data_IF_669352229071
#
_entry.id   IF_669352229071
#
_cell.length_a   1.000
_cell.length_b   1.000
_cell.length_c   1.000
_cell.angle_alpha   90.00
_cell.angle_beta   90.00
_cell.angle_gamma   90.00
#
_symmetry.space_group_name_H-M   'P 1'
#
loop_
_entity.id
_entity.type
_entity.pdbx_description
1 polymer ?
2 non-polymer ?
3 non-polymer ?
4 water ?
#
# COMPACT_ATOMS: atom_id res chain seq x y z
N UNK A 21 -0.86 21.08 22.53
CA UNK A 21 -2.25 20.75 22.84
C UNK A 21 -2.53 19.29 22.51
N UNK A 22 -1.58 18.65 21.81
CA UNK A 22 -1.82 17.29 21.33
C UNK A 22 -2.03 16.34 22.51
N UNK A 23 -1.30 16.55 23.60
CA UNK A 23 -1.49 15.69 24.77
C UNK A 23 -2.80 15.97 25.50
N UNK A 24 -3.49 17.06 25.16
CA UNK A 24 -4.81 17.30 25.74
C UNK A 24 -5.86 16.35 25.17
N UNK A 25 -5.69 15.92 23.92
CA UNK A 25 -6.67 15.09 23.23
C UNK A 25 -6.77 13.74 23.91
N UNK A 26 -7.96 13.35 24.39
CA UNK A 26 -8.08 12.07 25.12
C UNK A 26 -7.59 10.86 24.34
N UNK A 27 -7.79 10.86 23.02
CA UNK A 27 -7.29 9.76 22.20
C UNK A 27 -5.77 9.74 22.15
N UNK A 28 -5.13 10.92 22.14
CA UNK A 28 -3.67 10.97 22.12
C UNK A 28 -3.10 10.52 23.45
N UNK A 29 -3.77 10.88 24.55
CA UNK A 29 -3.37 10.37 25.86
C UNK A 29 -3.48 8.85 25.89
N UNK A 30 -4.50 8.30 25.22
CA UNK A 30 -4.65 6.85 25.16
C UNK A 30 -3.52 6.20 24.35
N UNK A 31 -3.13 6.82 23.23
CA UNK A 31 -2.02 6.28 22.45
C UNK A 31 -0.69 6.47 23.17
N UNK A 32 -0.54 7.54 23.95
CA UNK A 32 0.72 7.81 24.63
C UNK A 32 1.02 6.81 25.74
N UNK A 33 0.09 5.91 26.06
CA UNK A 33 0.38 4.81 26.97
C UNK A 33 1.40 3.84 26.39
N UNK A 34 1.53 3.79 25.06
CA UNK A 34 2.35 2.80 24.38
C UNK A 34 3.63 3.43 23.86
N UNK A 35 4.75 2.72 23.99
CA UNK A 35 6.02 3.15 23.42
C UNK A 35 6.14 2.63 21.98
N UNK A 36 5.18 3.05 21.16
CA UNK A 36 5.05 2.60 19.77
C UNK A 36 4.99 3.79 18.84
N UNK A 37 5.72 4.86 19.16
CA UNK A 37 5.71 6.08 18.38
C UNK A 37 6.94 6.16 17.49
N UNK A 38 6.76 6.77 16.32
CA UNK A 38 7.81 7.04 15.35
C UNK A 38 7.58 8.44 14.80
N UNK A 39 8.47 8.86 13.91
CA UNK A 39 8.27 10.07 13.13
C UNK A 39 8.35 9.70 11.65
N UNK A 40 7.80 10.56 10.81
CA UNK A 40 7.73 10.27 9.38
C UNK A 40 8.10 11.51 8.58
N UNK A 41 8.58 11.28 7.36
CA UNK A 41 9.00 12.35 6.46
C UNK A 41 8.53 12.04 5.04
N UNK A 42 8.08 13.06 4.32
CA UNK A 42 7.57 12.89 2.97
C UNK A 42 8.71 12.66 1.99
N UNK A 43 8.68 11.52 1.29
CA UNK A 43 9.66 11.20 0.27
C UNK A 43 8.87 10.91 -1.00
N UNK A 44 8.81 11.90 -1.88
CA UNK A 44 8.03 11.83 -3.12
C UNK A 44 6.58 11.57 -2.76
N UNK A 45 5.99 10.44 -3.17
CA UNK A 45 4.59 10.12 -2.94
C UNK A 45 4.37 9.34 -1.65
N UNK A 46 5.43 9.12 -0.86
CA UNK A 46 5.42 8.20 0.26
C UNK A 46 5.73 8.92 1.58
N UNK A 47 5.48 8.23 2.68
CA UNK A 47 5.69 8.74 4.03
C UNK A 47 6.47 7.68 4.81
N UNK A 48 7.78 7.85 4.91
CA UNK A 48 8.67 6.82 5.46
C UNK A 48 8.74 6.96 6.98
N UNK A 49 8.61 5.88 7.75
CA UNK A 49 8.75 6.00 9.20
C UNK A 49 10.21 5.94 9.62
N UNK A 50 10.53 6.71 10.67
CA UNK A 50 11.89 6.83 11.17
C UNK A 50 11.94 6.70 12.67
N UNK A 51 13.03 6.12 13.16
CA UNK A 51 13.28 6.00 14.60
C UNK A 51 13.47 7.38 15.20
N UNK A 52 12.65 7.78 16.19
CA UNK A 52 12.77 9.13 16.74
C UNK A 52 14.05 9.36 17.54
N UNK A 53 14.74 8.30 17.96
CA UNK A 53 15.90 8.47 18.83
C UNK A 53 17.22 8.52 18.06
N UNK A 54 17.24 8.09 16.79
CA UNK A 54 18.50 8.18 16.05
C UNK A 54 18.32 8.51 14.57
N UNK A 55 17.11 8.82 14.11
CA UNK A 55 16.91 9.23 12.73
C UNK A 55 17.03 8.14 11.69
N UNK A 56 17.34 6.91 12.07
CA UNK A 56 17.40 5.86 11.08
C UNK A 56 16.00 5.34 10.75
N UNK A 57 15.87 4.75 9.56
CA UNK A 57 14.60 4.20 9.15
C UNK A 57 14.14 3.12 10.13
N UNK A 58 12.84 3.08 10.38
CA UNK A 58 12.26 2.26 11.44
C UNK A 58 11.45 1.12 10.84
N UNK A 59 11.76 -0.10 11.25
CA UNK A 59 10.95 -1.24 10.89
C UNK A 59 9.64 -1.23 11.67
N UNK A 60 8.59 -1.78 11.07
CA UNK A 60 7.31 -1.92 11.73
C UNK A 60 7.23 -3.19 12.57
N UNK A 61 8.35 -3.90 12.73
CA UNK A 61 8.41 -5.10 13.53
C UNK A 61 9.40 -5.03 14.68
N UNK A 62 10.30 -4.04 14.69
CA UNK A 62 11.32 -3.92 15.71
C UNK A 62 10.86 -2.94 16.77
N UNK A 63 10.41 -3.40 17.95
CA UNK A 63 9.92 -2.46 18.96
C UNK A 63 10.97 -1.46 19.42
N UNK A 64 12.24 -1.85 19.45
CA UNK A 64 13.26 -0.90 19.90
C UNK A 64 13.59 0.14 18.84
N UNK A 65 13.00 0.05 17.65
CA UNK A 65 13.12 1.12 16.67
C UNK A 65 12.14 2.26 16.92
N UNK A 66 11.28 2.13 17.94
CA UNK A 66 10.27 3.12 18.26
C UNK A 66 10.63 3.81 19.58
N UNK A 67 9.72 4.66 20.06
CA UNK A 67 9.90 5.36 21.31
C UNK A 67 8.55 5.78 21.87
N UNK A 68 8.57 6.36 23.07
CA UNK A 68 7.33 6.91 23.58
C UNK A 68 7.07 8.27 22.94
N UNK A 69 5.93 8.88 23.28
CA UNK A 69 5.52 10.09 22.59
C UNK A 69 6.51 11.21 22.86
N UNK A 70 7.06 11.28 24.08
CA UNK A 70 8.03 12.32 24.40
C UNK A 70 9.24 12.23 23.49
N UNK A 71 9.75 11.02 23.27
CA UNK A 71 10.88 10.84 22.36
C UNK A 71 10.50 11.14 20.92
N UNK A 72 9.25 10.87 20.53
CA UNK A 72 8.81 11.19 19.18
C UNK A 72 8.71 12.70 18.98
N UNK A 73 8.20 13.42 19.98
CA UNK A 73 8.12 14.88 19.87
C UNK A 73 9.51 15.48 19.72
N UNK A 74 10.46 15.02 20.54
CA UNK A 74 11.82 15.57 20.48
C UNK A 74 12.50 15.22 19.16
N UNK A 75 12.34 13.98 18.70
CA UNK A 75 12.90 13.61 17.40
C UNK A 75 12.26 14.33 16.25
N UNK A 76 11.01 14.77 16.42
CA UNK A 76 10.33 15.51 15.36
C UNK A 76 11.02 16.84 15.08
N UNK A 77 11.37 17.57 16.15
CA UNK A 77 12.04 18.86 15.94
C UNK A 77 13.51 18.66 15.59
N UNK A 78 14.12 17.57 16.09
CA UNK A 78 15.55 17.37 15.88
C UNK A 78 15.87 17.10 14.41
N UNK A 79 15.15 16.16 13.80
CA UNK A 79 15.36 15.80 12.41
C UNK A 79 14.44 16.53 11.45
N UNK A 80 13.61 17.45 11.95
CA UNK A 80 12.71 18.20 11.10
C UNK A 80 11.76 17.35 10.27
N UNK A 81 11.24 16.28 10.86
CA UNK A 81 10.34 15.40 10.14
C UNK A 81 8.99 16.07 9.94
N UNK A 82 8.12 15.41 9.17
CA UNK A 82 6.83 15.98 8.84
C UNK A 82 5.82 15.86 9.98
N UNK A 83 5.94 14.85 10.82
CA UNK A 83 4.99 14.68 11.91
C UNK A 83 5.22 13.39 12.67
N UNK A 84 4.28 13.10 13.56
CA UNK A 84 4.32 11.95 14.43
C UNK A 84 3.64 10.75 13.77
N UNK A 85 4.01 9.56 14.22
CA UNK A 85 3.37 8.34 13.77
C UNK A 85 3.25 7.35 14.91
N UNK A 86 2.29 6.45 14.77
CA UNK A 86 2.03 5.42 15.77
C UNK A 86 2.01 4.07 15.08
N UNK A 87 2.84 3.15 15.56
CA UNK A 87 2.93 1.80 15.00
C UNK A 87 1.89 0.92 15.67
N UNK A 88 1.09 0.24 14.86
CA UNK A 88 0.05 -0.64 15.37
C UNK A 88 0.58 -2.06 15.52
N UNK A 89 0.34 -2.65 16.68
CA UNK A 89 0.74 -4.02 16.99
C UNK A 89 -0.49 -4.86 17.32
N UNK A 90 -0.32 -6.18 17.27
CA UNK A 90 -1.44 -7.07 17.53
C UNK A 90 -1.94 -6.95 18.96
N UNK A 91 -1.04 -6.75 19.92
CA UNK A 91 -1.41 -6.77 21.32
C UNK A 91 -2.13 -5.51 21.77
N UNK A 92 -1.85 -4.36 21.17
CA UNK A 92 -2.57 -3.15 21.53
C UNK A 92 -4.02 -3.24 21.02
N UNK A 93 -4.94 -2.48 21.61
CA UNK A 93 -6.35 -2.63 21.26
C UNK A 93 -6.83 -1.78 20.10
N UNK A 94 -5.95 -1.16 19.32
CA UNK A 94 -6.33 -0.13 18.37
C UNK A 94 -6.48 -0.68 16.96
N UNK A 95 -7.49 -0.17 16.25
CA UNK A 95 -7.69 -0.44 14.83
C UNK A 95 -7.60 0.89 14.10
N UNK A 96 -6.90 0.90 12.97
CA UNK A 96 -6.63 2.12 12.20
C UNK A 96 -7.39 2.05 10.89
N UNK A 97 -8.24 3.04 10.65
CA UNK A 97 -9.08 3.12 9.47
C UNK A 97 -8.61 4.33 8.65
N UNK A 98 -8.22 4.09 7.41
CA UNK A 98 -7.65 5.11 6.53
C UNK A 98 -8.64 5.40 5.41
N UNK A 99 -9.17 6.63 5.39
CA UNK A 99 -10.07 7.09 4.34
C UNK A 99 -9.34 8.14 3.50
N UNK A 100 -9.12 7.82 2.23
CA UNK A 100 -8.35 8.69 1.34
C UNK A 100 -9.26 9.43 0.39
N UNK A 101 -8.97 10.72 0.19
CA UNK A 101 -9.62 11.56 -0.82
C UNK A 101 -11.14 11.61 -0.62
N UNK A 102 -11.54 11.81 0.63
CA UNK A 102 -12.96 11.90 0.99
C UNK A 102 -13.37 13.31 1.42
N UNK A 103 -12.48 14.29 1.34
CA UNK A 103 -12.76 15.62 1.86
C UNK A 103 -12.79 16.66 0.76
N UNK A 104 -13.42 17.79 1.07
CA UNK A 104 -13.56 18.91 0.16
C UNK A 104 -12.34 19.82 0.20
N UNK A 105 -12.39 20.88 -0.61
CA UNK A 105 -11.52 22.01 -0.36
C UNK A 105 -11.79 22.61 1.02
N UNK A 106 -13.04 22.56 1.46
CA UNK A 106 -13.44 23.02 2.79
C UNK A 106 -13.16 22.00 3.89
N UNK A 107 -12.43 20.93 3.57
CA UNK A 107 -12.26 19.81 4.50
C UNK A 107 -13.62 19.27 4.95
N UNK A 108 -14.51 19.13 3.98
CA UNK A 108 -15.87 18.63 4.17
C UNK A 108 -16.03 17.32 3.41
N UNK A 109 -16.81 16.40 3.99
CA UNK A 109 -16.95 15.06 3.41
C UNK A 109 -17.73 15.15 2.10
N UNK A 110 -17.18 14.55 1.05
CA UNK A 110 -17.83 14.54 -0.26
C UNK A 110 -18.22 13.15 -0.73
N UNK A 111 -17.70 12.09 -0.12
CA UNK A 111 -18.01 10.72 -0.51
C UNK A 111 -19.09 10.16 0.40
N UNK A 112 -20.13 9.58 -0.20
CA UNK A 112 -21.26 9.09 0.58
C UNK A 112 -20.88 7.87 1.41
N UNK A 113 -20.01 7.01 0.88
CA UNK A 113 -19.59 5.85 1.65
C UNK A 113 -18.82 6.26 2.90
N UNK A 114 -18.01 7.32 2.79
CA UNK A 114 -17.29 7.83 3.95
C UNK A 114 -18.26 8.47 4.94
N UNK A 115 -19.29 9.16 4.44
CA UNK A 115 -20.28 9.77 5.32
C UNK A 115 -21.06 8.70 6.07
N UNK A 116 -21.40 7.60 5.39
CA UNK A 116 -22.13 6.52 6.06
C UNK A 116 -21.25 5.80 7.08
N UNK A 117 -19.97 5.59 6.78
CA UNK A 117 -19.08 4.94 7.74
C UNK A 117 -18.92 5.78 8.99
N UNK A 118 -18.80 7.10 8.83
CA UNK A 118 -18.67 7.99 9.99
C UNK A 118 -19.92 7.97 10.86
N UNK A 119 -21.09 7.73 10.25
CA UNK A 119 -22.32 7.65 11.03
C UNK A 119 -22.39 6.38 11.87
N UNK A 120 -21.71 5.32 11.45
CA UNK A 120 -21.81 4.04 12.14
C UNK A 120 -20.58 3.68 12.93
N UNK A 121 -19.46 4.36 12.72
CA UNK A 121 -18.25 4.18 13.51
C UNK A 121 -17.88 5.52 14.12
N UNK A 122 -18.52 5.88 15.23
CA UNK A 122 -18.27 7.15 15.90
C UNK A 122 -17.14 6.94 16.90
N UNK A 123 -15.92 7.27 16.49
CA UNK A 123 -14.76 7.20 17.37
C UNK A 123 -13.81 8.33 17.00
N UNK A 124 -12.59 8.27 17.52
CA UNK A 124 -11.62 9.34 17.26
C UNK A 124 -11.39 9.48 15.77
N UNK A 125 -11.60 10.69 15.26
CA UNK A 125 -11.45 11.00 13.84
C UNK A 125 -10.58 12.24 13.71
N UNK A 126 -9.58 12.16 12.82
CA UNK A 126 -8.69 13.29 12.57
C UNK A 126 -8.46 13.43 11.08
N UNK A 127 -8.12 14.63 10.66
CA UNK A 127 -7.82 14.93 9.26
C UNK A 127 -6.39 14.49 8.95
N UNK A 128 -6.24 13.72 7.88
CA UNK A 128 -4.94 13.20 7.50
C UNK A 128 -4.03 14.33 7.01
N UNK A 129 -2.71 14.10 6.99
CA UNK A 129 -1.78 15.21 6.72
C UNK A 129 -1.91 15.84 5.33
N UNK A 130 -2.63 15.23 4.38
CA UNK A 130 -2.84 15.87 3.09
C UNK A 130 -4.11 16.71 3.05
N UNK A 131 -4.87 16.76 4.15
CA UNK A 131 -6.03 17.61 4.24
C UNK A 131 -7.28 17.11 3.54
N UNK A 132 -7.17 16.07 2.70
CA UNK A 132 -8.32 15.56 1.97
C UNK A 132 -8.69 14.14 2.39
N UNK A 133 -8.13 13.64 3.49
CA UNK A 133 -8.45 12.33 3.99
C UNK A 133 -8.71 12.36 5.49
N UNK A 134 -9.02 11.18 6.03
CA UNK A 134 -9.41 11.05 7.42
C UNK A 134 -8.85 9.76 8.00
N UNK A 135 -8.56 9.78 9.30
CA UNK A 135 -8.21 8.60 10.07
C UNK A 135 -9.24 8.40 11.17
N UNK A 136 -9.65 7.15 11.37
CA UNK A 136 -10.52 6.78 12.49
C UNK A 136 -9.80 5.71 13.29
N UNK A 137 -9.58 5.99 14.58
CA UNK A 137 -8.93 5.04 15.47
C UNK A 137 -10.00 4.46 16.39
N UNK A 138 -10.11 3.13 16.37
CA UNK A 138 -11.15 2.43 17.11
C UNK A 138 -10.52 1.31 17.92
N UNK A 139 -11.16 0.98 19.03
CA UNK A 139 -10.83 -0.20 19.81
C UNK A 139 -11.79 -1.31 19.42
N UNK A 140 -11.25 -2.41 18.90
CA UNK A 140 -12.07 -3.52 18.47
C UNK A 140 -11.24 -4.48 17.64
N UNK A 141 -11.95 -5.31 16.87
CA UNK A 141 -11.32 -6.34 16.03
C UNK A 141 -11.90 -6.25 14.63
N UNK A 142 -11.02 -6.31 13.63
CA UNK A 142 -11.47 -6.28 12.24
C UNK A 142 -12.14 -7.59 11.88
N UNK A 143 -13.17 -7.56 11.02
CA UNK A 143 -13.66 -8.81 10.43
C UNK A 143 -12.56 -9.49 9.62
N UNK A 144 -12.56 -10.82 9.66
CA UNK A 144 -11.50 -11.61 9.04
C UNK A 144 -11.72 -11.87 7.56
N UNK A 145 -12.80 -11.35 6.96
CA UNK A 145 -13.15 -11.68 5.59
C UNK A 145 -13.09 -10.47 4.66
N UNK A 146 -12.39 -9.40 5.05
CA UNK A 146 -12.36 -8.17 4.25
C UNK A 146 -10.94 -7.88 3.80
N UNK A 147 -10.83 -7.21 2.67
CA UNK A 147 -9.54 -6.76 2.17
C UNK A 147 -9.01 -5.60 3.02
N UNK A 148 -7.68 -5.49 3.06
CA UNK A 148 -7.07 -4.36 3.78
C UNK A 148 -7.37 -3.05 3.06
N UNK A 149 -7.21 -3.01 1.74
CA UNK A 149 -7.43 -1.80 0.95
C UNK A 149 -8.56 -2.03 -0.04
N UNK A 150 -9.50 -1.08 -0.10
CA UNK A 150 -10.59 -1.10 -1.07
C UNK A 150 -10.57 0.22 -1.83
N UNK A 151 -10.47 0.12 -3.16
CA UNK A 151 -10.46 1.30 -4.03
C UNK A 151 -11.80 1.44 -4.72
N UNK A 152 -12.28 2.68 -4.82
CA UNK A 152 -13.59 2.96 -5.40
C UNK A 152 -13.44 3.76 -6.69
N UNK A 153 -14.43 3.62 -7.56
CA UNK A 153 -14.45 4.37 -8.82
C UNK A 153 -14.26 5.85 -8.56
N UNK A 154 -14.91 6.36 -7.51
CA UNK A 154 -14.72 7.67 -6.92
C UNK A 154 -13.29 8.19 -7.01
N UNK A 155 -12.32 7.29 -6.85
CA UNK A 155 -10.94 7.65 -6.62
C UNK A 155 -10.54 7.61 -5.16
N UNK A 156 -11.52 7.71 -4.26
CA UNK A 156 -11.29 7.53 -2.84
C UNK A 156 -11.00 6.06 -2.54
N UNK A 157 -10.57 5.79 -1.31
CA UNK A 157 -10.22 4.43 -0.93
C UNK A 157 -10.36 4.26 0.57
N UNK A 158 -10.54 3.01 0.98
CA UNK A 158 -10.67 2.63 2.38
C UNK A 158 -9.58 1.62 2.71
N UNK A 159 -8.82 1.90 3.77
CA UNK A 159 -7.73 1.03 4.19
C UNK A 159 -7.82 0.82 5.70
N UNK A 160 -7.80 -0.45 6.12
CA UNK A 160 -8.00 -0.81 7.51
C UNK A 160 -6.88 -1.73 7.97
N UNK A 161 -6.36 -1.49 9.17
CA UNK A 161 -5.26 -2.26 9.73
C UNK A 161 -5.35 -2.25 11.24
N UNK A 162 -5.02 -3.38 11.86
CA UNK A 162 -4.89 -3.47 13.30
C UNK A 162 -3.49 -3.84 13.76
N UNK A 163 -2.61 -4.25 12.85
CA UNK A 163 -1.20 -4.49 13.18
C UNK A 163 -0.40 -4.44 11.90
N UNK A 164 0.92 -4.47 12.05
CA UNK A 164 1.81 -4.51 10.91
C UNK A 164 1.71 -3.28 10.02
N UNK A 165 1.66 -2.10 10.63
CA UNK A 165 1.55 -0.84 9.91
C UNK A 165 1.61 0.31 10.91
N UNK A 166 2.13 1.45 10.49
CA UNK A 166 2.08 2.66 11.30
C UNK A 166 1.12 3.66 10.64
N UNK A 167 0.57 4.54 11.45
CA UNK A 167 -0.34 5.58 11.00
C UNK A 167 0.21 6.94 11.43
N UNK A 168 0.14 7.91 10.54
CA UNK A 168 0.52 9.28 10.89
C UNK A 168 -0.48 9.85 11.90
N UNK A 169 0.03 10.69 12.80
CA UNK A 169 -0.77 11.34 13.83
C UNK A 169 -0.70 12.84 13.60
N UNK A 170 -1.86 13.47 13.42
CA UNK A 170 -1.92 14.91 13.22
C UNK A 170 -2.54 15.66 14.40
N UNK A 171 -3.47 15.05 15.12
CA UNK A 171 -4.19 15.75 16.16
C UNK A 171 -5.25 16.71 15.67
N UNK A 172 -5.41 16.86 14.35
CA UNK A 172 -6.44 17.74 13.79
C UNK A 172 -7.80 17.06 13.92
N UNK A 173 -8.36 17.17 15.12
CA UNK A 173 -9.63 16.49 15.43
C UNK A 173 -10.71 16.95 14.48
N UNK A 174 -11.47 15.99 13.95
CA UNK A 174 -12.53 16.23 13.00
C UNK A 174 -13.88 16.04 13.70
N UNK A 175 -14.75 17.05 13.57
CA UNK A 175 -16.11 17.01 14.13
C UNK A 175 -16.09 16.78 15.64
N UNK A 176 -15.02 17.21 16.31
CA UNK A 176 -14.92 17.03 17.74
C UNK A 176 -14.93 15.60 18.22
N UNK A 177 -14.61 14.64 17.34
CA UNK A 177 -14.54 13.23 17.74
C UNK A 177 -13.11 12.97 18.22
N UNK A 178 -12.88 13.22 19.51
CA UNK A 178 -11.55 13.24 20.09
C UNK A 178 -11.27 12.08 21.03
N UNK A 179 -12.14 11.08 21.09
CA UNK A 179 -12.01 10.00 22.05
C UNK A 179 -12.08 8.66 21.33
N UNK A 180 -11.14 7.78 21.63
CA UNK A 180 -11.18 6.41 21.09
C UNK A 180 -12.25 5.63 21.81
N UNK A 181 -13.17 5.04 21.05
CA UNK A 181 -14.29 4.31 21.60
C UNK A 181 -14.15 2.81 21.32
N UNK A 182 -14.78 2.00 22.17
CA UNK A 182 -14.89 0.58 21.93
C UNK A 182 -16.17 0.33 21.14
N UNK A 183 -16.02 -0.08 19.88
CA UNK A 183 -17.14 -0.27 18.99
C UNK A 183 -17.01 -1.60 18.28
N UNK A 184 -18.15 -2.21 17.96
CA UNK A 184 -18.16 -3.36 17.08
C UNK A 184 -17.83 -2.94 15.65
N UNK A 185 -17.00 -3.73 14.98
CA UNK A 185 -16.53 -3.39 13.64
C UNK A 185 -17.03 -4.35 12.58
N UNK A 186 -18.03 -5.17 12.89
CA UNK A 186 -18.62 -6.03 11.87
C UNK A 186 -19.23 -5.22 10.73
N UNK A 187 -19.59 -3.96 11.01
CA UNK A 187 -20.20 -3.08 10.01
C UNK A 187 -19.23 -2.77 8.88
N UNK A 188 -17.92 -2.98 9.07
CA UNK A 188 -16.96 -2.70 8.02
C UNK A 188 -17.11 -3.63 6.83
N UNK A 189 -17.74 -4.79 7.02
CA UNK A 189 -18.06 -5.66 5.90
C UNK A 189 -18.99 -5.05 4.88
N UNK A 190 -19.70 -3.97 5.23
CA UNK A 190 -20.54 -3.28 4.26
C UNK A 190 -19.78 -2.26 3.42
N UNK A 191 -18.53 -1.96 3.77
CA UNK A 191 -17.76 -0.93 3.08
C UNK A 191 -16.55 -1.49 2.35
N UNK A 192 -15.78 -2.35 3.01
CA UNK A 192 -14.63 -2.98 2.37
C UNK A 192 -15.08 -4.16 1.53
N UNK A 193 -14.26 -4.51 0.54
CA UNK A 193 -14.54 -5.68 -0.29
C UNK A 193 -14.14 -6.95 0.44
N UNK A 194 -14.83 -8.04 0.10
CA UNK A 194 -14.57 -9.32 0.76
C UNK A 194 -13.47 -10.08 0.03
N UNK A 195 -12.80 -10.96 0.77
CA UNK A 195 -11.73 -11.79 0.23
C UNK A 195 -11.82 -13.16 0.89
N UNK A 196 -11.30 -14.17 0.20
CA UNK A 196 -11.18 -15.50 0.78
C UNK A 196 -9.91 -15.55 1.63
N UNK A 211 9.66 -21.16 -7.63
CA UNK A 211 9.72 -19.86 -6.98
C UNK A 211 8.33 -19.23 -6.93
N UNK A 212 8.21 -18.16 -6.15
CA UNK A 212 6.96 -17.41 -6.07
C UNK A 212 7.07 -16.12 -6.88
N UNK A 213 5.93 -15.46 -7.05
CA UNK A 213 5.88 -14.30 -7.94
C UNK A 213 6.81 -13.19 -7.46
N UNK A 214 6.75 -12.85 -6.18
CA UNK A 214 7.57 -11.75 -5.66
C UNK A 214 9.05 -12.05 -5.81
N UNK A 215 9.44 -13.31 -5.59
CA UNK A 215 10.84 -13.70 -5.76
C UNK A 215 11.27 -13.57 -7.22
N UNK A 216 10.36 -13.85 -8.14
CA UNK A 216 10.69 -13.71 -9.56
C UNK A 216 10.80 -12.23 -9.93
N UNK A 217 9.91 -11.39 -9.38
CA UNK A 217 9.95 -9.98 -9.69
C UNK A 217 11.25 -9.36 -9.19
N UNK A 218 11.64 -9.65 -7.93
CA UNK A 218 12.91 -9.15 -7.43
C UNK A 218 14.06 -9.63 -8.29
N UNK A 219 14.01 -10.88 -8.74
CA UNK A 219 15.05 -11.43 -9.61
C UNK A 219 15.18 -10.63 -10.91
N UNK A 220 14.04 -10.38 -11.58
CA UNK A 220 14.08 -9.63 -12.83
C UNK A 220 14.57 -8.21 -12.61
N UNK A 221 14.20 -7.61 -11.48
CA UNK A 221 14.63 -6.25 -11.17
C UNK A 221 16.15 -6.17 -11.02
N UNK A 222 16.72 -7.11 -10.27
CA UNK A 222 18.17 -7.10 -10.07
C UNK A 222 18.92 -7.37 -11.37
N UNK A 223 18.36 -8.19 -12.24
CA UNK A 223 18.91 -8.40 -13.58
C UNK A 223 18.58 -7.24 -14.52
N UNK A 224 17.74 -6.31 -14.09
CA UNK A 224 17.39 -5.19 -14.94
C UNK A 224 16.41 -5.53 -16.03
N UNK A 225 15.59 -6.55 -15.83
CA UNK A 225 14.59 -6.97 -16.80
C UNK A 225 13.20 -6.45 -16.47
N UNK A 226 13.09 -5.54 -15.49
CA UNK A 226 11.79 -4.98 -15.10
C UNK A 226 11.53 -3.70 -15.86
N UNK A 227 10.40 -3.57 -16.53
CA UNK A 227 10.20 -2.46 -17.47
C UNK A 227 9.88 -1.16 -16.76
N UNK A 228 10.29 -0.07 -17.40
CA UNK A 228 9.86 1.25 -16.99
C UNK A 228 8.46 1.54 -17.55
N UNK A 229 7.80 2.51 -16.95
CA UNK A 229 6.51 2.95 -17.45
C UNK A 229 6.69 3.59 -18.83
N UNK A 230 5.78 3.34 -19.77
CA UNK A 230 5.97 3.86 -21.13
C UNK A 230 6.00 5.39 -21.15
N UNK A 231 6.74 5.93 -22.12
CA UNK A 231 6.97 7.36 -22.24
C UNK A 231 6.02 7.96 -23.27
N UNK A 232 6.32 9.20 -23.67
CA UNK A 232 5.60 9.85 -24.76
C UNK A 232 6.20 9.41 -26.08
N UNK A 233 5.36 8.85 -26.94
CA UNK A 233 5.84 8.34 -28.21
C UNK A 233 6.44 6.95 -28.12
N UNK A 234 5.90 6.10 -27.24
CA UNK A 234 6.35 4.73 -27.08
C UNK A 234 5.26 3.80 -27.58
N UNK A 235 5.63 2.88 -28.48
CA UNK A 235 4.70 1.85 -28.91
C UNK A 235 4.47 0.88 -27.75
N UNK A 236 3.42 1.11 -26.98
CA UNK A 236 3.16 0.33 -25.79
C UNK A 236 3.02 -1.16 -26.10
N UNK A 237 2.42 -1.49 -27.24
CA UNK A 237 2.18 -2.89 -27.56
C UNK A 237 3.47 -3.67 -27.79
N UNK A 238 4.50 -3.02 -28.36
CA UNK A 238 5.78 -3.70 -28.50
C UNK A 238 6.57 -3.74 -27.20
N UNK A 239 6.36 -2.75 -26.32
CA UNK A 239 6.86 -2.88 -24.95
C UNK A 239 6.23 -4.07 -24.25
N UNK A 240 4.93 -4.27 -24.46
CA UNK A 240 4.26 -5.45 -23.91
C UNK A 240 4.91 -6.73 -24.40
N UNK A 241 5.19 -6.82 -25.70
CA UNK A 241 5.71 -8.05 -26.26
C UNK A 241 7.13 -8.33 -25.79
N UNK A 242 7.98 -7.29 -25.74
CA UNK A 242 9.34 -7.47 -25.21
C UNK A 242 9.30 -7.93 -23.76
N UNK A 243 8.44 -7.33 -22.96
CA UNK A 243 8.33 -7.74 -21.56
C UNK A 243 7.75 -9.15 -21.45
N UNK A 244 6.79 -9.48 -22.31
CA UNK A 244 6.21 -10.83 -22.28
C UNK A 244 7.25 -11.88 -22.64
N UNK A 245 8.17 -11.57 -23.55
CA UNK A 245 9.23 -12.53 -23.88
C UNK A 245 10.11 -12.79 -22.67
N UNK A 246 10.47 -11.74 -21.93
CA UNK A 246 11.26 -11.94 -20.73
C UNK A 246 10.50 -12.74 -19.68
N UNK A 247 9.20 -12.47 -19.53
CA UNK A 247 8.40 -13.24 -18.59
C UNK A 247 8.41 -14.73 -18.94
N UNK A 248 8.35 -15.06 -20.22
CA UNK A 248 8.31 -16.46 -20.62
C UNK A 248 9.57 -17.19 -20.16
N UNK A 249 10.71 -16.52 -20.20
CA UNK A 249 11.95 -17.13 -19.73
C UNK A 249 11.96 -17.26 -18.21
N UNK A 250 11.78 -16.16 -17.50
CA UNK A 250 11.96 -16.17 -16.05
C UNK A 250 10.84 -16.90 -15.32
N UNK A 251 9.69 -17.09 -15.95
CA UNK A 251 8.57 -17.80 -15.34
C UNK A 251 8.46 -19.24 -15.80
N UNK A 252 9.41 -19.72 -16.60
CA UNK A 252 9.34 -21.08 -17.12
C UNK A 252 8.14 -21.35 -18.00
N UNK A 253 7.66 -20.32 -18.71
CA UNK A 253 6.50 -20.43 -19.58
C UNK A 253 5.24 -20.86 -18.83
N UNK A 254 5.18 -20.55 -17.53
CA UNK A 254 3.95 -20.69 -16.75
C UNK A 254 3.11 -19.46 -17.03
N UNK A 255 2.11 -19.61 -17.90
CA UNK A 255 1.38 -18.45 -18.42
C UNK A 255 0.52 -17.82 -17.34
N UNK A 256 0.03 -18.60 -16.37
CA UNK A 256 -0.72 -18.02 -15.26
C UNK A 256 0.18 -17.11 -14.42
N UNK A 257 1.38 -17.58 -14.11
CA UNK A 257 2.33 -16.74 -13.38
C UNK A 257 2.77 -15.54 -14.20
N UNK A 258 2.97 -15.74 -15.51
CA UNK A 258 3.27 -14.61 -16.38
C UNK A 258 2.17 -13.57 -16.32
N UNK A 259 0.92 -14.02 -16.26
CA UNK A 259 -0.20 -13.09 -16.22
C UNK A 259 -0.30 -12.38 -14.86
N UNK A 260 -0.13 -13.13 -13.76
CA UNK A 260 -0.16 -12.51 -12.45
C UNK A 260 0.94 -11.46 -12.30
N UNK A 261 2.12 -11.75 -12.84
CA UNK A 261 3.24 -10.82 -12.71
C UNK A 261 3.04 -9.61 -13.63
N UNK A 262 2.53 -9.82 -14.83
CA UNK A 262 2.32 -8.70 -15.76
C UNK A 262 1.34 -7.69 -15.19
N UNK A 263 0.32 -8.16 -14.47
CA UNK A 263 -0.71 -7.28 -13.92
C UNK A 263 -0.18 -6.35 -12.83
N UNK A 264 1.02 -6.60 -12.32
CA UNK A 264 1.66 -5.76 -11.31
C UNK A 264 2.77 -4.89 -11.89
N UNK A 265 2.86 -4.79 -13.21
CA UNK A 265 3.98 -4.12 -13.85
C UNK A 265 3.56 -2.74 -14.35
N UNK A 266 4.53 -1.87 -14.63
CA UNK A 266 4.20 -0.55 -15.21
C UNK A 266 3.64 -0.63 -16.63
N UNK A 267 3.48 -1.82 -17.21
CA UNK A 267 2.91 -1.97 -18.53
C UNK A 267 1.45 -2.45 -18.50
N UNK A 268 0.87 -2.61 -17.32
CA UNK A 268 -0.52 -3.04 -17.22
C UNK A 268 -1.46 -1.90 -17.61
N UNK A 269 -2.52 -2.26 -18.34
CA UNK A 269 -3.55 -1.31 -18.76
C UNK A 269 -4.81 -2.09 -19.08
N UNK A 270 -5.88 -1.36 -19.43
CA UNK A 270 -7.16 -2.01 -19.69
C UNK A 270 -7.13 -2.84 -20.97
N UNK A 271 -6.28 -2.50 -21.93
CA UNK A 271 -6.22 -3.27 -23.17
C UNK A 271 -5.82 -4.72 -22.92
N UNK A 272 -5.19 -4.99 -21.78
CA UNK A 272 -4.74 -6.35 -21.45
C UNK A 272 -5.90 -7.33 -21.43
N UNK A 273 -7.08 -6.89 -21.00
CA UNK A 273 -8.23 -7.76 -20.84
C UNK A 273 -9.34 -7.50 -21.86
N UNK A 274 -9.09 -6.64 -22.85
CA UNK A 274 -10.09 -6.43 -23.90
C UNK A 274 -10.13 -7.65 -24.82
N UNK A 275 -11.33 -8.11 -25.21
CA UNK A 275 -11.42 -9.29 -26.07
C UNK A 275 -10.89 -9.03 -27.46
N UNK A 276 -10.32 -10.07 -28.06
CA UNK A 276 -9.77 -10.02 -29.41
C UNK A 276 -9.80 -11.42 -29.99
N UNK A 277 -10.65 -11.64 -30.99
CA UNK A 277 -10.70 -12.91 -31.72
C UNK A 277 -10.90 -14.10 -30.79
N UNK A 278 -11.87 -13.98 -29.88
CA UNK A 278 -12.13 -15.07 -28.96
C UNK A 278 -11.03 -15.33 -27.95
N UNK A 279 -10.11 -14.39 -27.79
CA UNK A 279 -9.16 -14.40 -26.70
C UNK A 279 -9.02 -12.95 -26.21
N UNK A 280 -8.11 -12.71 -25.28
CA UNK A 280 -7.81 -11.34 -24.87
C UNK A 280 -6.45 -10.94 -25.43
N UNK A 281 -6.28 -9.64 -25.62
CA UNK A 281 -5.00 -9.13 -26.12
C UNK A 281 -3.84 -9.60 -25.23
N UNK A 282 -4.05 -9.61 -23.91
CA UNK A 282 -3.00 -10.05 -23.02
C UNK A 282 -2.71 -11.54 -23.15
N UNK A 283 -3.76 -12.35 -23.31
CA UNK A 283 -3.58 -13.78 -23.45
C UNK A 283 -2.86 -14.13 -24.74
N UNK A 284 -3.22 -13.46 -25.84
CA UNK A 284 -2.55 -13.73 -27.12
C UNK A 284 -1.09 -13.29 -27.05
N UNK A 285 -0.82 -12.19 -26.35
CA UNK A 285 0.55 -11.71 -26.19
C UNK A 285 1.40 -12.73 -25.43
N UNK A 286 0.87 -13.24 -24.32
CA UNK A 286 1.63 -14.19 -23.50
C UNK A 286 1.85 -15.50 -24.26
N UNK A 287 0.87 -15.94 -25.03
CA UNK A 287 1.00 -17.20 -25.76
C UNK A 287 2.02 -17.09 -26.87
N UNK A 288 2.09 -15.94 -27.55
CA UNK A 288 3.10 -15.76 -28.58
C UNK A 288 4.49 -15.67 -27.98
N UNK A 289 4.60 -15.10 -26.79
CA UNK A 289 5.89 -15.07 -26.10
C UNK A 289 6.35 -16.47 -25.73
N UNK A 290 5.42 -17.33 -25.31
CA UNK A 290 5.78 -18.70 -24.94
C UNK A 290 6.28 -19.49 -26.13
N UNK A 291 5.72 -19.24 -27.32
CA UNK A 291 6.18 -19.94 -28.51
C UNK A 291 7.46 -19.34 -29.06
N UNK A 292 7.61 -18.03 -28.96
CA UNK A 292 8.81 -17.36 -29.47
C UNK A 292 10.04 -17.75 -28.66
N UNK A 293 9.93 -17.80 -27.34
CA UNK A 293 11.08 -17.93 -26.47
C UNK A 293 11.60 -19.36 -26.50
N UNK A 294 12.92 -19.50 -26.65
CA UNK A 294 13.54 -20.83 -26.76
C UNK A 294 13.74 -21.47 -25.40
N UNK A 295 14.70 -20.96 -24.62
CA UNK A 295 15.04 -21.56 -23.34
C UNK A 295 14.19 -20.96 -22.22
N UNK A 296 14.36 -21.50 -21.01
CA UNK A 296 13.62 -21.04 -19.84
C UNK A 296 14.55 -20.97 -18.65
N UNK A 297 14.18 -20.15 -17.66
CA UNK A 297 14.95 -20.09 -16.43
C UNK A 297 14.56 -21.26 -15.54
N UNK A 298 15.55 -22.07 -15.18
CA UNK A 298 15.34 -23.18 -14.26
C UNK A 298 15.76 -22.75 -12.87
N UNK A 299 14.85 -22.67 -11.90
CA UNK A 299 15.24 -22.23 -10.54
C UNK A 299 16.31 -23.10 -9.91
N UNK A 300 16.38 -24.39 -10.28
CA UNK A 300 17.36 -25.29 -9.70
C UNK A 300 18.72 -25.23 -10.39
N UNK A 301 18.77 -24.76 -11.63
CA UNK A 301 20.02 -24.67 -12.37
C UNK A 301 20.61 -23.27 -12.35
N UNK A 302 19.80 -22.25 -12.06
CA UNK A 302 20.28 -20.87 -11.93
C UNK A 302 20.97 -20.40 -13.20
N UNK A 303 20.41 -20.83 -14.35
CA UNK A 303 20.95 -20.48 -15.65
C UNK A 303 20.49 -19.07 -16.06
N UNK A 304 20.79 -18.12 -15.17
CA UNK A 304 20.51 -16.71 -15.45
C UNK A 304 21.22 -16.23 -16.70
N UNK A 305 22.36 -16.85 -17.03
CA UNK A 305 23.13 -16.46 -18.21
C UNK A 305 22.51 -16.94 -19.51
N UNK A 306 21.51 -17.82 -19.45
CA UNK A 306 20.81 -18.28 -20.65
C UNK A 306 19.77 -17.30 -21.15
N UNK A 307 19.53 -16.19 -20.42
CA UNK A 307 18.56 -15.20 -20.86
C UNK A 307 19.02 -14.58 -22.17
N UNK A 308 18.18 -14.62 -23.22
CA UNK A 308 18.58 -14.08 -24.53
C UNK A 308 18.37 -12.59 -24.70
N UNK A 309 17.85 -11.89 -23.71
CA UNK A 309 17.49 -10.48 -23.84
C UNK A 309 18.41 -9.65 -22.96
N UNK A 310 18.98 -8.59 -23.54
CA UNK A 310 19.82 -7.68 -22.79
C UNK A 310 18.97 -6.88 -21.80
N UNK A 311 19.57 -6.40 -20.71
CA UNK A 311 18.80 -5.65 -19.71
C UNK A 311 18.26 -4.34 -20.28
N UNK A 312 17.18 -3.87 -19.65
CA UNK A 312 16.65 -2.56 -19.99
C UNK A 312 17.65 -1.48 -19.62
N UNK A 313 17.93 -0.58 -20.57
CA UNK A 313 18.81 0.54 -20.29
C UNK A 313 18.14 1.53 -19.34
N UNK A 314 18.95 2.41 -18.77
CA UNK A 314 18.46 3.38 -17.79
C UNK A 314 18.91 4.80 -18.16
#
# INVERSE_FOLDING_TARGET
MGSSHHHHHHSSGLVPRGSHMIMEIPAIKALSRYAQWVIWKKERDTKIPYNPNNGKKASSTDPLAWGDIDEAQAGLVRYGANGLGFVLTKSDPFVFIDLDHVLDENKRVKCEWARQLLKEIKSYTEISPSGDGLHVVVSGKLPDYIKHKTKFDDGSALEVYESGRYMTITGEVFDGRDDIKELDLSILGEFAEHKIETKNAPVQIESATTLDDEAIIDLMKRKGQWPDAPKDGDDWSSLDMSFANRLAFWCGKDIERMDRIFRQSPLMRQKWDRPTAGSTYGRITLKKACDFVDSVYDPALRNESDCPFEPYNEEGGPRN
#
